data_IF_202039339053
#
_entry.id   IF_202039339053
#
_cell.length_a   1.000
_cell.length_b   1.000
_cell.length_c   1.000
_cell.angle_alpha   90.00
_cell.angle_beta   90.00
_cell.angle_gamma   90.00
#
_symmetry.space_group_name_H-M   'P 1'
#
loop_
_entity.id
_entity.type
_entity.pdbx_description
1 polymer ?
#
# COMPACT_ATOMS: atom_id res chain seq x y z
N UNK A 1 -4.27 -14.53 15.89
CA UNK A 1 -5.00 -14.83 14.67
C UNK A 1 -4.91 -14.21 13.08
N UNK A 2 -5.52 -14.64 12.23
CA UNK A 2 -4.96 -14.02 10.84
C UNK A 2 -6.47 -13.35 11.01
N UNK A 3 -6.15 -12.23 10.03
CA UNK A 3 -7.25 -11.59 9.46
C UNK A 3 -6.25 -10.53 8.32
N UNK A 4 -7.16 -9.53 7.00
CA UNK A 4 -6.56 -8.73 6.13
C UNK A 4 -5.97 -7.41 6.65
N UNK A 5 -5.14 -6.95 6.56
CA UNK A 5 -4.44 -5.48 6.55
C UNK A 5 -4.61 -4.37 5.53
N UNK A 6 -4.43 -3.18 5.18
CA UNK A 6 -4.10 -2.55 4.52
C UNK A 6 -2.79 -2.23 4.56
N UNK A 7 -1.48 -2.39 4.01
CA UNK A 7 0.04 -2.62 4.30
C UNK A 7 0.19 -1.59 3.70
N UNK A 8 0.98 0.12 4.10
CA UNK A 8 2.00 0.30 3.41
C UNK A 8 3.12 0.24 3.43
N UNK A 9 4.05 0.21 2.37
CA UNK A 9 5.56 -0.20 1.90
C UNK A 9 6.17 0.89 1.67
N UNK A 10 6.83 1.47 2.21
CA UNK A 10 7.92 2.51 2.32
C UNK A 10 9.16 1.88 1.04
N UNK A 11 9.10 2.14 -0.22
CA UNK A 11 9.90 2.06 -1.21
C UNK A 11 11.27 2.87 -1.35
N UNK A 12 12.58 2.72 -1.13
CA UNK A 12 13.19 3.12 -0.99
C UNK A 12 14.04 3.42 -2.73
N UNK A 13 13.93 4.43 -3.60
CA UNK A 13 14.51 4.29 -5.01
C UNK A 13 15.91 5.30 -4.72
N UNK A 14 16.92 4.97 -5.87
CA UNK A 14 17.79 6.77 -6.41
C UNK A 14 16.98 6.87 -7.37
N UNK A 15 16.49 8.27 -7.33
CA UNK A 15 16.13 9.18 -8.32
C UNK A 15 17.63 8.71 -9.62
N UNK A 16 16.70 8.55 -10.59
CA UNK A 16 17.84 8.82 -11.67
C UNK A 16 17.96 10.02 -11.96
N UNK A 17 16.94 11.07 -12.33
CA UNK A 17 17.11 12.44 -12.64
C UNK A 17 18.21 12.92 -11.63
N UNK A 18 18.22 12.83 -10.20
CA UNK A 18 19.37 13.87 -9.41
C UNK A 18 19.90 13.04 -8.66
N UNK A 19 20.26 11.77 -8.84
CA UNK A 19 20.40 11.12 -8.08
C UNK A 19 20.83 10.88 -6.31
N UNK A 20 19.87 11.53 -5.49
CA UNK A 20 19.68 11.48 -4.29
C UNK A 20 18.32 10.24 -4.07
N UNK A 21 18.80 9.50 -3.02
CA UNK A 21 17.56 8.81 -2.66
C UNK A 21 16.52 9.40 -2.41
N UNK A 22 15.17 8.65 -3.02
CA UNK A 22 14.16 8.80 -2.40
C UNK A 22 13.12 7.90 -2.14
N UNK A 23 11.94 8.44 -1.55
CA UNK A 23 10.94 7.70 -1.66
C UNK A 23 9.56 7.70 -2.02
N UNK A 24 8.82 6.42 -2.11
CA UNK A 24 7.27 6.50 -2.61
C UNK A 24 6.68 5.41 -1.64
N UNK A 25 5.61 5.33 -1.56
CA UNK A 25 4.66 4.55 -0.82
C UNK A 25 3.88 3.62 -1.82
N UNK A 26 3.55 2.48 -1.44
CA UNK A 26 2.75 1.70 -1.55
C UNK A 26 1.90 0.86 -1.00
N UNK A 27 0.63 0.46 -0.98
CA UNK A 27 -1.06 0.01 -0.76
C UNK A 27 -0.86 -1.20 -1.23
N UNK A 28 -0.86 -2.38 -0.51
CA UNK A 28 -1.36 -3.69 -0.74
C UNK A 28 -1.99 -4.19 0.46
N UNK A 29 -2.76 -5.41 -0.12
CA UNK A 29 -3.21 -6.04 1.27
C UNK A 29 -2.57 -7.48 1.47
N UNK A 30 -2.44 -7.58 2.98
CA UNK A 30 -2.15 -8.28 3.31
C UNK A 30 -2.46 -9.48 4.41
N UNK A 31 -2.03 -10.74 4.81
CA UNK A 31 -3.03 -11.49 5.64
C UNK A 31 -1.53 -11.11 6.85
N UNK A 32 -2.32 -10.70 7.99
CA UNK A 32 -1.69 -10.30 9.00
C UNK A 32 -1.96 -11.05 10.01
N UNK A 33 -1.13 -11.65 11.14
CA UNK A 33 -1.23 -12.13 12.83
C UNK A 33 -0.94 -11.22 13.39
N UNK A 34 -1.95 -11.57 14.41
CA UNK A 34 -2.59 -11.16 15.83
C UNK A 34 -2.04 -12.00 17.40
N UNK A 35 -1.33 -11.00 17.98
CA UNK A 35 -1.36 -11.58 19.44
C UNK A 35 -2.59 -11.18 19.79
N UNK A 36 -2.83 -12.28 21.75
CA UNK A 36 -3.97 -12.04 21.94
C UNK A 36 -4.13 -10.65 22.48
N UNK A 37 -3.85 -9.99 22.35
CA UNK A 37 -4.15 -8.33 23.02
C UNK A 37 -4.26 -7.22 21.22
N UNK A 38 -4.41 -7.90 20.26
CA UNK A 38 -4.63 -7.46 18.85
C UNK A 38 -3.65 -6.80 18.11
N UNK A 39 -2.24 -6.93 18.53
CA UNK A 39 -1.11 -6.53 17.99
C UNK A 39 -0.41 -7.09 16.76
N UNK A 40 -0.60 -6.32 15.46
CA UNK A 40 0.27 -7.44 14.45
C UNK A 40 1.56 -7.64 14.62
N UNK A 41 1.59 -9.19 14.90
CA UNK A 41 3.00 -9.72 14.91
C UNK A 41 4.07 -9.87 13.72
N UNK A 42 3.03 -10.32 12.98
CA UNK A 42 3.62 -10.90 11.36
C UNK A 42 2.58 -10.45 10.13
N UNK A 43 3.02 -10.28 8.68
CA UNK A 43 2.24 -10.25 7.94
C UNK A 43 3.00 -11.01 6.49
N UNK A 44 1.75 -11.26 6.08
CA UNK A 44 2.25 -12.20 4.20
C UNK A 44 3.52 -11.31 3.98
N UNK A 45 5.14 -11.76 3.47
CA UNK A 45 5.95 -11.18 2.27
C UNK A 45 4.98 -10.61 1.27
N UNK A 46 4.01 -11.48 0.62
CA UNK A 46 3.36 -10.47 -0.77
C UNK A 46 2.28 -10.07 -0.25
N UNK A 47 1.74 -9.39 -1.31
CA UNK A 47 0.41 -8.87 -1.28
C UNK A 47 -0.60 -9.62 -1.57
N UNK A 48 -1.56 -10.30 -0.94
CA UNK A 48 -3.04 -11.54 -1.00
C UNK A 48 -3.52 -11.33 -2.16
N UNK A 49 -3.82 -12.43 -3.12
CA UNK A 49 -5.08 -11.90 -4.22
C UNK A 49 -6.04 -12.80 -3.60
N UNK A 50 -7.16 -11.89 -4.00
CA UNK A 50 -8.91 -12.60 -3.70
C UNK A 50 -8.82 -14.01 -3.93
N UNK A 51 -9.03 -15.07 -3.61
CA UNK A 51 -9.11 -16.43 -4.27
C UNK A 51 -10.32 -17.34 -3.52
N UNK A 52 -10.94 -18.30 -4.44
CA UNK A 52 -12.03 -19.42 -3.91
C UNK A 52 -12.14 -20.24 -4.99
N UNK A 53 -12.15 -21.76 -4.33
CA UNK A 53 -12.36 -22.49 -5.18
C UNK A 53 -13.55 -22.69 -6.51
N UNK A 54 -14.47 -21.81 -5.99
CA UNK A 54 -15.50 -21.30 -6.73
C UNK A 54 -16.01 -19.72 -6.74
N UNK A 55 -17.08 -19.40 -7.28
CA UNK A 55 -17.47 -17.83 -7.40
C UNK A 55 -18.07 -17.43 -6.11
N UNK A 56 -18.42 -18.31 -5.23
CA UNK A 56 -19.02 -17.72 -4.45
C UNK A 56 -17.80 -18.14 -3.11
N UNK A 57 -16.95 -18.58 -2.83
CA UNK A 57 -15.75 -18.04 -2.46
C UNK A 57 -14.84 -17.01 -2.71
N UNK A 58 -14.90 -16.86 -3.80
CA UNK A 58 -14.16 -15.50 -4.43
C UNK A 58 -14.92 -13.95 -4.29
N UNK A 59 -15.68 -14.27 -4.36
CA UNK A 59 -16.63 -12.99 -3.36
C UNK A 59 -16.72 -13.19 -2.45
N UNK A 60 -17.01 -13.96 -1.24
CA UNK A 60 -16.82 -13.61 0.39
C UNK A 60 -15.01 -13.34 0.34
N UNK A 61 -14.24 -13.80 -0.21
CA UNK A 61 -12.64 -13.40 -0.45
C UNK A 61 -12.40 -12.36 -0.38
N UNK A 62 -13.33 -11.79 -1.52
CA UNK A 62 -13.46 -10.03 -2.03
C UNK A 62 -13.82 -9.05 -0.46
N UNK A 63 -14.98 -10.02 -0.19
CA UNK A 63 -15.48 -9.04 0.70
C UNK A 63 -14.66 -8.57 1.81
N UNK A 64 -14.12 -9.99 2.68
CA UNK A 64 -13.19 -10.61 3.91
C UNK A 64 -12.11 -8.77 3.51
N UNK A 65 -11.44 -9.39 1.94
CA UNK A 65 -10.64 -7.81 1.53
C UNK A 65 -11.15 -6.76 1.79
N UNK A 66 -11.90 -6.55 1.46
CA UNK A 66 -12.82 -5.05 1.64
C UNK A 66 -12.70 -4.51 3.64
N UNK A 67 -12.88 -5.46 3.84
CA UNK A 67 -13.04 -5.08 5.55
C UNK A 67 -11.84 -4.80 6.40
N UNK A 68 -10.10 -5.10 5.36
CA UNK A 68 -9.08 -4.46 5.66
C UNK A 68 -9.09 -2.70 6.03
N UNK A 69 -10.03 -2.14 4.62
CA UNK A 69 -10.22 -0.59 4.53
C UNK A 69 -11.24 0.25 5.69
N UNK A 70 -11.90 -0.97 6.35
CA UNK A 70 -12.34 -0.32 7.81
C UNK A 70 -11.38 -0.37 9.03
N UNK A 71 -10.00 -0.74 8.39
CA UNK A 71 -8.93 -0.81 9.66
C UNK A 71 -8.27 0.44 9.56
N UNK A 72 -7.32 0.78 10.32
CA UNK A 72 -5.17 1.48 10.24
C UNK A 72 -4.80 0.81 9.02
N UNK A 73 -4.22 2.02 8.40
CA UNK A 73 -3.20 1.21 7.58
C UNK A 73 -2.24 0.92 8.33
N UNK A 74 -1.32 -0.04 7.99
CA UNK A 74 0.10 -1.41 8.65
C UNK A 74 0.73 -0.34 8.23
N UNK A 75 1.83 0.15 8.85
CA UNK A 75 3.66 0.16 8.18
C UNK A 75 4.43 -0.59 8.10
N UNK A 76 4.49 -0.99 6.47
CA UNK A 76 5.20 -2.48 6.41
C UNK A 76 6.65 -2.42 7.27
N UNK A 77 7.58 -1.56 7.70
CA UNK A 77 8.60 -1.44 8.42
C UNK A 77 8.58 -1.22 9.85
N UNK A 78 7.04 -1.41 10.38
CA UNK A 78 7.30 -0.79 12.03
C UNK A 78 6.16 -2.13 12.60
N UNK A 79 6.16 -3.24 11.61
CA UNK A 79 5.34 -4.77 12.06
C UNK A 79 7.23 -5.42 12.34
N UNK A 80 7.29 -6.27 13.71
CA UNK A 80 5.80 -6.30 14.58
C UNK A 80 5.89 -5.31 14.75
N UNK A 81 4.64 -4.54 15.69
CA UNK A 81 4.03 -3.32 16.06
C UNK A 81 3.98 -3.40 17.13
N UNK A 82 4.20 -2.07 17.99
CA UNK A 82 4.60 -1.99 19.62
C UNK A 82 3.64 -2.34 20.22
N UNK A 83 4.24 -3.29 21.25
CA UNK A 83 3.65 -4.39 22.23
C UNK A 83 3.22 -5.28 21.77
N UNK A 84 3.33 -5.94 20.91
CA UNK A 84 3.07 -7.34 20.58
C UNK A 84 4.29 -8.20 21.42
N UNK A 85 3.06 -9.75 21.94
CA UNK A 85 4.14 -10.03 22.88
C UNK A 85 4.22 -11.21 22.13
N UNK A 86 5.77 -11.18 21.78
CA UNK A 86 6.56 -12.03 21.49
C UNK A 86 6.99 -13.47 22.12
N UNK A 87 6.69 -12.96 23.22
CA UNK A 87 6.96 -14.51 24.16
C UNK A 87 5.83 -15.71 24.45
N UNK A 88 5.00 -15.37 23.44
CA UNK A 88 4.07 -16.73 23.63
C UNK A 88 4.07 -16.73 21.84
N UNK A 89 4.41 -16.60 21.26
CA UNK A 89 4.06 -16.76 19.51
C UNK A 89 5.49 -17.90 19.41
N UNK A 90 4.68 -19.35 18.84
CA UNK A 90 5.99 -19.94 18.13
C UNK A 90 6.44 -19.59 17.37
N UNK A 91 6.31 -18.86 16.24
CA UNK A 91 6.32 -18.59 15.29
C UNK A 91 7.53 -17.02 15.02
N UNK A 92 7.43 -16.44 16.16
CA UNK A 92 8.48 -15.16 16.37
C UNK A 92 9.78 -15.54 16.57
N UNK A 93 9.98 -16.57 17.21
CA UNK A 93 11.46 -17.66 17.35
C UNK A 93 12.29 -17.99 16.26
N UNK A 94 11.35 -18.05 14.67
CA UNK A 94 12.42 -18.14 13.84
C UNK A 94 12.79 -17.29 12.81
N UNK A 95 11.75 -16.00 13.09
CA UNK A 95 12.27 -14.82 11.79
C UNK A 95 13.52 -14.15 12.53
N UNK A 96 13.77 -13.83 13.62
CA UNK A 96 14.98 -13.53 14.18
C UNK A 96 16.20 -13.87 14.07
N UNK A 97 16.13 -15.16 13.24
CA UNK A 97 17.44 -15.77 12.67
C UNK A 97 17.75 -15.56 11.27
N UNK A 98 16.44 -15.06 10.34
CA UNK A 98 16.79 -14.98 8.99
C UNK A 98 16.93 -13.20 8.87
N UNK A 99 16.54 -12.40 9.77
CA UNK A 99 16.65 -10.96 9.61
C UNK A 99 18.24 -10.62 9.58
N UNK A 100 19.30 -11.21 9.78
CA UNK A 100 20.75 -11.27 10.10
C UNK A 100 21.51 -11.90 8.49
N UNK A 101 20.52 -12.32 7.81
CA UNK A 101 21.36 -12.98 6.32
C UNK A 101 21.07 -11.82 5.41
N UNK A 102 20.22 -10.67 5.34
CA UNK A 102 19.63 -9.90 4.23
C UNK A 102 20.53 -8.46 4.48
N UNK A 103 20.82 -8.28 5.38
CA UNK A 103 22.24 -7.24 5.10
C UNK A 103 23.15 -6.96 4.30
N UNK A 104 22.72 -8.29 3.25
CA UNK A 104 24.55 -8.78 2.71
C UNK A 104 24.26 -7.88 1.16
N UNK A 105 23.36 -7.21 0.44
CA UNK A 105 22.94 -6.80 -0.98
C UNK A 105 24.02 -6.32 -2.01
N UNK A 106 23.59 -6.46 -3.31
CA UNK A 106 24.21 -6.06 -4.10
C UNK A 106 23.53 -6.64 -5.81
N UNK A 107 22.96 -5.40 -6.87
CA UNK A 107 23.47 -5.42 -8.38
C UNK A 107 22.71 -3.94 -8.96
N UNK A 108 23.52 -3.98 -10.25
CA UNK A 108 23.49 -2.32 -10.88
C UNK A 108 22.34 -3.01 -12.40
N UNK A 109 21.82 -1.87 -12.26
CA UNK A 109 20.91 -1.64 -13.68
C UNK A 109 21.34 -0.62 -14.46
N UNK A 110 21.05 -0.67 -16.29
CA UNK A 110 21.38 -0.19 -17.61
C UNK A 110 20.89 1.25 -17.79
N UNK A 111 21.75 2.25 -18.45
CA UNK A 111 21.27 3.44 -18.27
C UNK A 111 20.16 4.11 -19.37
N UNK A 112 19.71 5.06 -18.86
CA UNK A 112 18.77 6.29 -18.54
C UNK A 112 19.01 6.95 -19.69
N UNK A 113 19.96 7.23 -20.37
CA UNK A 113 20.67 8.31 -21.42
C UNK A 113 19.57 8.22 -22.76
N UNK A 114 19.32 7.07 -22.64
CA UNK A 114 18.46 6.79 -24.50
C UNK A 114 16.96 7.75 -24.20
N UNK A 115 16.56 7.02 -22.85
CA UNK A 115 14.60 7.54 -22.91
C UNK A 115 14.43 9.14 -22.69
N UNK A 116 15.12 9.96 -22.06
CA UNK A 116 15.10 11.28 -21.31
C UNK A 116 15.25 12.48 -22.80
N UNK A 117 15.93 11.80 -23.40
CA UNK A 117 15.81 12.70 -24.92
C UNK A 117 14.56 12.95 -25.99
N UNK A 118 14.25 11.72 -25.80
CA UNK A 118 12.88 11.62 -26.68
C UNK A 118 11.64 12.23 -26.16
N UNK A 119 11.66 12.21 -24.32
CA UNK A 119 10.35 12.41 -23.78
C UNK A 119 10.51 14.41 -23.26
N UNK A 120 11.22 15.08 -23.36
CA UNK A 120 11.70 16.56 -23.02
C UNK A 120 11.45 16.97 -24.39
N UNK A 121 11.51 16.57 -25.81
CA UNK A 121 11.34 16.70 -26.60
C UNK A 121 9.64 17.05 -27.24
N UNK A 122 9.26 16.52 -26.44
CA UNK A 122 7.46 16.49 -26.96
C UNK A 122 6.35 17.58 -25.79
N UNK A 123 7.24 17.36 -24.42
CA UNK A 123 6.07 18.10 -23.23
C UNK A 123 6.77 19.36 -22.92
N UNK A 124 8.01 19.63 -23.01
CA UNK A 124 8.45 21.09 -22.14
C UNK A 124 9.41 20.97 -20.69
N UNK A 125 9.75 21.88 -20.52
CA UNK A 125 10.23 21.44 -19.00
C UNK A 125 9.88 21.06 -17.66
N UNK A 126 9.84 20.07 -17.53
CA UNK A 126 9.18 19.46 -15.85
C UNK A 126 9.58 19.64 -14.64
N UNK A 127 9.25 20.09 -13.70
CA UNK A 127 9.61 20.69 -12.38
C UNK A 127 9.19 19.31 -11.53
N UNK A 128 10.07 18.56 -11.65
CA UNK A 128 10.55 17.15 -11.19
C UNK A 128 9.60 17.26 -9.51
N UNK A 129 10.57 18.24 -8.45
CA UNK A 129 10.88 18.22 -7.74
C UNK A 129 9.08 19.25 -6.72
N UNK A 130 8.91 20.17 -7.49
CA UNK A 130 7.08 20.30 -7.37
C UNK A 130 6.13 19.08 -7.43
N UNK A 131 6.18 18.76 -8.64
CA UNK A 131 5.63 17.96 -8.70
C UNK A 131 5.42 16.53 -7.58
N UNK A 132 6.08 16.18 -7.50
CA UNK A 132 6.60 15.13 -5.93
C UNK A 132 6.23 15.56 -4.74
N UNK A 133 6.25 17.41 -4.65
CA UNK A 133 5.86 17.48 -3.32
C UNK A 133 3.74 17.47 -3.46
N UNK A 134 3.77 17.56 -4.29
CA UNK A 134 2.55 17.66 -4.53
C UNK A 134 1.78 16.56 -4.21
N UNK A 135 1.90 15.50 -5.08
CA UNK A 135 1.64 13.70 -4.95
C UNK A 135 1.96 13.56 -3.37
N UNK A 136 2.80 13.36 -2.82
CA UNK A 136 3.08 13.18 -1.24
C UNK A 136 2.08 14.27 -0.60
N UNK A 137 1.71 15.51 -0.65
CA UNK A 137 0.61 15.96 -0.18
C UNK A 137 -1.03 15.31 -0.57
N UNK A 138 -1.16 15.26 -1.41
CA UNK A 138 -2.07 14.31 -2.12
C UNK A 138 -1.96 13.08 -1.20
N UNK A 139 -1.08 12.42 -1.93
CA UNK A 139 -1.11 10.85 -0.74
C UNK A 139 -1.55 11.27 0.93
N UNK A 140 -0.89 11.84 1.68
CA UNK A 140 -0.98 13.03 3.25
C UNK A 140 -2.59 12.53 3.00
N UNK A 141 -3.30 13.41 2.49
CA UNK A 141 -4.86 13.44 2.28
C UNK A 141 -5.47 12.30 1.84
N UNK A 142 -5.01 12.12 1.21
CA UNK A 142 -6.04 10.54 0.74
C UNK A 142 -5.83 9.44 2.21
N UNK A 143 -4.50 9.75 2.76
CA UNK A 143 -4.57 8.79 3.72
C UNK A 143 -5.12 9.73 5.45
N UNK A 144 -5.11 10.74 5.44
CA UNK A 144 -6.31 11.66 5.99
C UNK A 144 -7.94 11.11 5.80
N UNK A 145 -8.14 11.48 4.77
CA UNK A 145 -9.70 11.49 4.21
C UNK A 145 -9.99 9.58 4.18
N UNK A 146 -8.99 8.57 4.71
CA UNK A 146 -9.29 7.27 4.67
C UNK A 146 -9.66 7.10 6.42
N UNK A 147 -8.69 7.32 6.86
CA UNK A 147 -8.51 7.43 8.75
C UNK A 147 -9.80 8.25 8.76
N UNK A 148 -10.44 9.32 8.51
CA UNK A 148 -12.08 10.01 9.13
C UNK A 148 -13.14 9.42 8.68
N UNK A 149 -12.85 8.58 7.17
CA UNK A 149 -14.49 8.51 6.62
C UNK A 149 -14.62 6.36 6.68
N UNK A 150 -13.27 5.97 6.30
CA UNK A 150 -13.43 4.23 6.79
C UNK A 150 -13.01 3.82 8.01
N UNK A 151 -11.98 4.37 8.25
CA UNK A 151 -12.10 3.17 9.92
C UNK A 151 -13.19 3.23 11.04
N UNK A 152 -13.45 2.34 11.44
CA UNK A 152 -14.33 2.29 12.63
C UNK A 152 -15.97 1.82 12.38
N UNK A 153 -15.78 2.35 10.85
CA UNK A 153 -17.21 2.17 10.24
C UNK A 153 -17.82 0.42 10.50
N UNK A 154 -18.65 0.56 11.38
CA UNK A 154 -19.26 -0.68 12.31
C UNK A 154 -19.81 -1.57 11.51
N UNK A 155 -20.47 -1.74 10.64
CA UNK A 155 -20.46 -2.90 9.30
C UNK A 155 -20.18 -2.77 7.94
N UNK A 156 -19.69 -4.19 7.50
CA UNK A 156 -19.01 -4.09 6.19
C UNK A 156 -20.17 -3.53 5.29
N UNK A 157 -21.51 -3.63 5.27
CA UNK A 157 -22.37 -2.98 4.14
C UNK A 157 -22.21 -1.74 4.67
N UNK A 158 -22.21 -1.01 5.38
CA UNK A 158 -21.63 0.05 5.47
C UNK A 158 -20.40 0.88 4.92
N UNK A 159 -19.47 0.52 4.83
CA UNK A 159 -17.56 0.33 4.19
C UNK A 159 -17.79 0.05 2.99
N UNK A 160 -18.94 -0.67 1.90
CA UNK A 160 -18.45 -1.07 1.25
C UNK A 160 -19.59 -0.01 0.58
N UNK A 161 -20.80 0.68 1.16
CA UNK A 161 -21.30 1.97 0.53
C UNK A 161 -20.06 2.98 0.35
N UNK A 162 -19.33 3.33 1.34
CA UNK A 162 -19.07 4.70 1.53
C UNK A 162 -17.32 4.10 0.73
N UNK A 163 -17.08 3.26 -0.04
CA UNK A 163 -16.00 2.67 -0.72
C UNK A 163 -16.33 2.98 -2.33
N UNK A 164 -18.10 2.76 -2.44
CA UNK A 164 -18.43 2.51 -3.46
C UNK A 164 -18.60 4.25 -4.33
N UNK A 165 -19.02 4.93 -2.86
CA UNK A 165 -19.69 6.05 -3.30
C UNK A 165 -18.33 7.03 -3.85
N UNK A 166 -16.82 7.01 -3.10
CA UNK A 166 -15.66 7.47 -3.22
C UNK A 166 -15.42 7.43 -4.71
N UNK A 167 -14.99 5.95 -4.96
CA UNK A 167 -14.81 5.43 -6.25
C UNK A 167 -15.91 6.11 -7.59
N UNK A 168 -17.29 6.58 -7.01
CA UNK A 168 -17.68 6.87 -7.94
C UNK A 168 -17.29 8.33 -8.17
N UNK A 169 -17.38 8.75 -6.90
CA UNK A 169 -16.16 10.66 -6.99
C UNK A 169 -15.26 10.50 -8.15
N UNK A 170 -14.53 9.40 -7.81
CA UNK A 170 -13.11 9.60 -8.40
C UNK A 170 -13.24 9.24 -9.45
N UNK A 171 -14.03 8.57 -9.81
CA UNK A 171 -14.89 8.36 -11.68
C UNK A 171 -14.96 9.45 -12.40
N UNK A 172 -15.73 10.50 -11.32
CA UNK A 172 -16.91 11.77 -12.16
C UNK A 172 -15.16 13.03 -12.11
N UNK A 173 -14.26 13.20 -11.51
CA UNK A 173 -13.40 13.73 -11.32
C UNK A 173 -12.58 13.26 -12.56
N UNK A 174 -12.34 12.38 -12.46
CA UNK A 174 -11.35 11.54 -13.86
C UNK A 174 -12.16 11.65 -14.97
N UNK A 175 -13.11 11.99 -15.38
CA UNK A 175 -14.17 12.29 -16.37
C UNK A 175 -13.91 13.83 -16.53
N UNK A 176 -13.88 14.47 -15.61
CA UNK A 176 -13.85 16.10 -15.65
C UNK A 176 -12.56 16.75 -16.39
N UNK A 177 -11.48 15.79 -15.07
CA UNK A 177 -10.09 16.52 -15.32
C UNK A 177 -9.61 16.01 -16.68
N UNK A 178 -9.54 14.41 -17.49
CA UNK A 178 -9.27 13.55 -18.07
C UNK A 178 -10.32 13.16 -19.27
N UNK A 179 -10.90 14.03 -20.19
CA UNK A 179 -12.14 14.23 -21.02
C UNK A 179 -11.65 13.42 -22.22
N UNK A 180 -10.65 12.96 -22.47
CA UNK A 180 -10.35 11.99 -23.51
C UNK A 180 -9.65 10.99 -23.44
N UNK A 181 -9.37 10.55 -22.20
CA UNK A 181 -9.10 9.36 -21.82
C UNK A 181 -10.81 8.24 -21.43
N UNK A 182 -12.05 8.77 -22.03
CA UNK A 182 -13.31 7.88 -21.44
C UNK A 182 -13.92 7.92 -22.52
N UNK A 183 -14.08 6.88 -23.63
CA UNK A 183 -15.05 6.88 -24.94
C UNK A 183 -16.65 6.46 -24.45
#
# INVERSE_FOLDING_TARGET
MWNYRVVRKKNTYIDPANKKERVDYTYAIHEAYYDENGHVGAITQEPVEPFGENVEELRHSWVMMAEAFGQPVLDYGNIPEPGYDRKKDPIGSVLDERLKEVEAGNKKGIPWEHVKRELEKKWGPFDAEEYRKQVDEERLEKERIHNETFIGTPTISELIKKMYSDYKESVQRDRTENPLTHP
#
